data_IF_531202602031
#
_entry.id   IF_531202602031
#
_cell.length_a   1.000
_cell.length_b   1.000
_cell.length_c   1.000
_cell.angle_alpha   90.00
_cell.angle_beta   90.00
_cell.angle_gamma   90.00
#
_symmetry.space_group_name_H-M   'P 1'
#
loop_
_entity.id
_entity.type
_entity.pdbx_description
1 polymer ?
#
# COMPACT_ATOMS: atom_id res chain seq x y z
N UNK A 1 -10.54 7.15 4.63
CA UNK A 1 -9.46 7.95 3.53
C UNK A 1 -8.24 8.07 4.38
N UNK A 2 -8.03 9.20 5.32
CA UNK A 2 -6.88 9.71 6.27
C UNK A 2 -6.41 8.41 6.60
N UNK A 3 -6.62 7.19 7.22
CA UNK A 3 -6.17 6.46 7.69
C UNK A 3 -5.40 5.95 6.62
N UNK A 4 -6.02 5.58 5.25
CA UNK A 4 -5.00 4.66 4.46
C UNK A 4 -4.04 5.60 3.81
N UNK A 5 -3.98 6.98 3.48
CA UNK A 5 -2.92 8.08 3.31
C UNK A 5 -1.83 8.06 4.09
N UNK A 6 -2.46 7.75 5.39
CA UNK A 6 -1.49 7.68 6.30
C UNK A 6 -0.62 6.52 6.41
N UNK A 7 -0.84 5.47 6.03
CA UNK A 7 -0.48 4.19 6.13
C UNK A 7 0.37 3.86 5.06
N UNK A 8 -0.05 4.68 3.58
CA UNK A 8 0.88 4.89 2.60
C UNK A 8 2.22 5.47 2.38
N UNK A 9 2.03 6.52 3.60
CA UNK A 9 3.14 7.46 3.85
C UNK A 9 4.42 6.72 5.02
N UNK A 10 3.69 6.08 5.75
CA UNK A 10 4.41 4.80 6.49
C UNK A 10 5.29 3.57 5.77
N UNK A 11 4.27 3.28 5.00
CA UNK A 11 4.50 2.16 4.12
C UNK A 11 5.97 2.67 3.15
N UNK A 12 5.78 3.84 2.47
CA UNK A 12 6.59 4.26 1.87
C UNK A 12 8.14 4.23 2.46
N UNK A 13 8.05 4.86 3.88
CA UNK A 13 9.11 4.72 4.65
C UNK A 13 9.92 3.37 5.10
N UNK A 14 9.15 2.59 5.13
CA UNK A 14 9.16 0.98 5.60
C UNK A 14 9.84 0.57 4.30
N UNK A 15 9.19 0.49 3.52
CA UNK A 15 10.29 0.37 1.85
C UNK A 15 11.64 0.95 1.99
N UNK A 16 11.78 2.13 2.08
CA UNK A 16 12.98 2.54 2.03
C UNK A 16 13.84 2.12 3.31
N UNK A 17 13.46 1.39 4.54
CA UNK A 17 14.30 1.12 5.21
C UNK A 17 14.31 -0.69 5.43
N UNK A 18 13.66 -1.10 4.73
CA UNK A 18 13.74 -2.89 4.04
C UNK A 18 15.17 -2.50 3.14
N UNK A 19 15.33 -1.79 2.16
CA UNK A 19 15.79 -1.49 1.22
C UNK A 19 17.58 -1.18 1.81
N UNK A 20 17.55 -0.56 2.79
CA UNK A 20 18.58 -0.34 3.84
C UNK A 20 19.39 -1.27 3.99
N UNK A 21 18.49 -2.30 5.22
CA UNK A 21 18.68 -3.50 6.16
C UNK A 21 18.98 -4.18 4.61
N UNK A 22 18.47 -4.71 3.56
CA UNK A 22 19.09 -5.73 2.29
C UNK A 22 20.45 -5.28 2.39
N UNK A 23 21.06 -4.08 1.95
CA UNK A 23 22.30 -3.32 1.67
C UNK A 23 23.05 -3.78 2.52
N UNK A 24 23.18 -3.67 3.72
CA UNK A 24 23.80 -3.90 4.91
C UNK A 24 24.00 -5.31 5.28
N UNK A 25 22.96 -6.13 4.67
CA UNK A 25 22.52 -7.40 5.14
C UNK A 25 23.54 -8.02 3.77
N UNK A 26 23.87 -7.31 2.46
CA UNK A 26 24.52 -8.35 1.16
C UNK A 26 25.80 -6.99 1.54
N UNK A 27 25.97 -6.81 2.33
CA UNK A 27 27.68 -5.58 1.85
C UNK A 27 28.64 -6.66 1.72
N UNK A 28 29.56 -6.64 0.76
CA UNK A 28 30.80 -7.27 0.89
C UNK A 28 31.47 -7.19 2.25
N UNK A 29 31.74 -8.16 2.80
CA UNK A 29 32.57 -8.10 4.17
C UNK A 29 31.93 -7.15 5.42
N UNK A 30 30.90 -7.81 5.48
CA UNK A 30 30.17 -7.62 6.67
C UNK A 30 30.69 -8.59 7.59
N UNK A 31 31.02 -7.40 8.53
CA UNK A 31 31.63 -8.36 10.06
C UNK A 31 30.60 -8.73 11.06
N UNK A 32 29.20 -8.36 11.09
CA UNK A 32 28.81 -8.87 11.77
C UNK A 32 27.12 -8.56 11.29
N UNK A 33 27.22 -10.37 10.80
CA UNK A 33 26.21 -10.63 9.89
C UNK A 33 24.69 -10.89 10.77
N UNK A 34 25.06 -11.05 11.80
CA UNK A 34 23.81 -11.82 12.94
C UNK A 34 23.17 -10.50 13.03
N UNK A 35 23.86 -8.80 13.57
CA UNK A 35 23.53 -8.04 13.65
C UNK A 35 22.61 -7.05 12.33
N UNK A 36 22.88 -7.49 11.33
CA UNK A 36 22.11 -6.74 9.96
C UNK A 36 21.24 -7.63 9.82
N UNK A 37 21.33 -9.36 10.19
CA UNK A 37 19.77 -10.00 9.52
C UNK A 37 19.00 -9.77 10.83
N UNK A 38 19.56 -9.49 12.12
CA UNK A 38 18.72 -9.12 12.85
C UNK A 38 17.53 -7.55 12.79
N UNK A 39 18.52 -6.73 12.30
CA UNK A 39 17.75 -5.51 11.19
C UNK A 39 16.47 -5.83 10.75
N UNK A 40 17.43 -6.63 9.51
CA UNK A 40 16.29 -7.01 8.54
C UNK A 40 15.25 -7.63 9.07
N UNK A 41 15.20 -8.79 9.61
CA UNK A 41 13.74 -9.46 10.12
C UNK A 41 13.04 -8.71 11.06
N UNK A 42 13.70 -7.48 11.93
CA UNK A 42 12.46 -6.40 12.45
C UNK A 42 12.05 -5.23 11.87
N UNK A 43 12.69 -5.11 10.43
CA UNK A 43 11.82 -4.28 9.55
C UNK A 43 10.65 -5.19 8.44
N UNK A 44 11.87 -6.74 8.50
CA UNK A 44 10.34 -8.02 7.56
C UNK A 44 9.15 -7.98 9.11
N UNK A 45 9.29 -8.09 9.93
CA UNK A 45 7.98 -7.86 11.03
C UNK A 45 6.87 -7.24 10.84
N UNK A 46 7.70 -5.70 10.64
CA UNK A 46 6.75 -4.55 10.72
C UNK A 46 6.34 -4.50 9.42
N UNK A 47 6.82 -4.67 8.29
CA UNK A 47 6.02 -4.84 6.75
C UNK A 47 4.74 -5.94 6.92
N UNK A 48 4.76 -6.58 7.63
CA UNK A 48 3.87 -7.67 7.54
C UNK A 48 2.84 -7.54 8.59
N UNK A 49 3.16 -6.44 9.36
CA UNK A 49 1.89 -5.73 10.29
C UNK A 49 1.51 -4.84 9.47
N UNK A 50 2.00 -3.94 8.84
CA UNK A 50 1.61 -2.58 8.11
C UNK A 50 0.30 -3.60 6.68
N UNK A 51 1.09 -4.43 5.78
CA UNK A 51 0.37 -5.29 5.15
C UNK A 51 -0.93 -5.45 5.26
N UNK A 52 -1.02 -6.29 6.61
CA UNK A 52 -2.61 -6.28 7.32
C UNK A 52 -3.19 -5.10 8.03
N UNK A 53 -2.45 -4.48 8.35
CA UNK A 53 -3.27 -2.97 8.83
C UNK A 53 -3.57 -2.19 7.20
N UNK A 54 -3.26 -1.93 6.62
CA UNK A 54 -2.97 -1.25 5.27
C UNK A 54 -4.29 -2.06 4.88
N UNK A 55 -4.52 -3.49 4.65
CA UNK A 55 -5.73 -4.23 3.85
C UNK A 55 -6.83 -4.00 4.15
N UNK A 56 -6.91 -4.04 6.05
CA UNK A 56 -8.17 -3.87 6.55
C UNK A 56 -9.02 -2.68 6.90
N UNK A 57 -7.54 -1.27 6.90
CA UNK A 57 -7.88 0.12 6.45
C UNK A 57 -8.71 0.21 5.38
N UNK A 58 -7.89 -0.71 4.04
CA UNK A 58 -8.38 -0.39 2.63
C UNK A 58 -9.92 -0.85 2.54
N UNK A 59 -10.33 -1.97 3.34
CA UNK A 59 -11.84 -2.61 3.50
C UNK A 59 -12.72 -1.35 3.99
N UNK A 60 -12.33 -1.11 4.88
CA UNK A 60 -12.73 -0.30 5.51
C UNK A 60 -13.06 1.06 4.88
N UNK A 61 -12.36 1.54 4.35
CA UNK A 61 -12.35 2.87 3.00
C UNK A 61 -13.11 2.79 2.08
N UNK A 62 -13.60 1.38 1.86
CA UNK A 62 -14.28 0.87 0.50
C UNK A 62 -16.09 0.51 1.27
N UNK A 63 -16.18 0.03 1.73
CA UNK A 63 -16.95 -0.09 2.86
C UNK A 63 -17.46 1.47 3.27
N UNK A 64 -17.27 2.22 4.01
CA UNK A 64 -17.54 3.39 4.41
C UNK A 64 -17.88 4.56 2.74
N UNK A 65 -17.22 3.99 1.53
CA UNK A 65 -17.78 4.45 0.26
C UNK A 65 -18.57 4.01 -0.45
N UNK A 66 -19.03 2.71 0.04
CA UNK A 66 -20.12 2.38 -0.23
C UNK A 66 -21.65 2.43 0.27
N UNK A 67 -21.20 3.34 1.55
CA UNK A 67 -22.51 3.80 2.53
C UNK A 67 -22.92 4.59 2.37
N UNK A 68 -21.86 5.68 1.85
CA UNK A 68 -22.05 7.34 1.49
C UNK A 68 -22.66 7.03 0.21
N UNK A 69 -22.29 6.48 -0.67
CA UNK A 69 -23.27 6.71 -1.76
C UNK A 69 -24.51 5.70 -1.66
N UNK A 70 -24.78 4.74 -0.80
CA UNK A 70 -25.67 4.37 -0.54
C UNK A 70 -27.01 5.75 0.29
N UNK A 71 -26.32 5.93 1.25
CA UNK A 71 -27.22 7.06 2.04
C UNK A 71 -27.22 8.49 0.92
N UNK A 72 -26.30 9.02 -0.14
CA UNK A 72 -26.60 9.66 -0.93
C UNK A 72 -28.25 9.46 -1.98
N UNK A 73 -28.67 8.04 -2.03
CA UNK A 73 -29.23 7.66 -3.23
C UNK A 73 -30.83 7.40 -2.08
N UNK A 74 -30.71 6.98 -0.79
CA UNK A 74 -31.81 7.08 0.05
C UNK A 74 -31.98 9.08 0.37
N UNK A 75 -31.34 9.64 0.58
CA UNK A 75 -31.45 10.99 1.25
C UNK A 75 -31.48 11.54 -0.57
N UNK A 76 -31.19 11.42 -1.52
CA UNK A 76 -31.50 11.92 -2.76
C UNK A 76 -32.24 13.25 -2.79
N UNK A 77 -32.18 14.02 -2.48
CA UNK A 77 -33.26 15.36 -2.78
C UNK A 77 -33.52 15.22 -4.13
N UNK A 78 -34.90 14.87 -4.34
CA UNK A 78 -35.77 15.26 -5.19
C UNK A 78 -35.88 16.50 -5.74
N UNK A 79 -35.24 17.17 -6.70
CA UNK A 79 -35.37 18.59 -6.76
C UNK A 79 -36.42 18.79 -7.54
N UNK A 80 -37.40 19.88 -7.45
CA UNK A 80 -38.16 20.06 -8.39
C UNK A 80 -37.80 20.96 -9.90
N UNK A 81 -36.53 21.52 -9.23
CA UNK A 81 -35.45 22.12 -9.99
C UNK A 81 -35.06 21.35 -11.12
N UNK A 82 -35.16 20.86 -12.22
CA UNK A 82 -34.21 20.10 -13.31
C UNK A 82 -32.97 20.55 -13.63
N UNK A 83 -32.77 21.62 -13.41
CA UNK A 83 -31.36 21.93 -13.45
C UNK A 83 -30.47 21.76 -11.92
N UNK A 84 -30.83 21.62 -10.96
CA UNK A 84 -30.66 21.55 -9.58
C UNK A 84 -30.43 19.92 -9.87
N UNK A 85 -31.70 18.88 -10.04
CA UNK A 85 -31.50 17.89 -10.07
C UNK A 85 -30.41 17.26 -11.30
N UNK A 86 -30.09 17.43 -12.36
CA UNK A 86 -28.90 17.51 -13.19
C UNK A 86 -27.60 17.51 -12.58
N UNK A 87 -27.65 18.93 -12.08
CA UNK A 87 -26.17 19.18 -11.49
C UNK A 87 -25.82 17.63 -10.05
N UNK A 88 -26.96 17.31 -9.25
CA UNK A 88 -26.65 16.95 -8.66
C UNK A 88 -26.70 15.61 -8.85
N UNK A 89 -27.06 14.82 -10.00
CA UNK A 89 -26.69 13.72 -10.33
C UNK A 89 -25.42 13.47 -11.39
N UNK A 90 -24.81 14.82 -11.82
CA UNK A 90 -23.51 14.80 -12.62
C UNK A 90 -22.39 14.79 -11.43
N UNK A 91 -22.75 15.47 -9.81
CA UNK A 91 -21.94 15.32 -9.34
C UNK A 91 -21.74 14.01 -8.93
N UNK A 92 -22.55 13.04 -8.63
CA UNK A 92 -22.61 11.91 -7.94
C UNK A 92 -21.97 10.93 -9.08
N UNK A 93 -22.30 11.28 -10.28
CA UNK A 93 -21.63 10.72 -11.39
C UNK A 93 -19.80 11.05 -11.31
N UNK A 94 -19.47 12.04 -11.35
CA UNK A 94 -18.41 12.25 -11.03
C UNK A 94 -17.29 11.84 -9.56
N UNK A 95 -18.08 12.03 -8.71
CA UNK A 95 -17.73 11.46 -7.59
C UNK A 95 -17.54 10.11 -7.23
N UNK A 96 -18.65 8.86 -7.86
CA UNK A 96 -18.87 7.92 -8.16
C UNK A 96 -17.30 7.18 -9.10
N UNK A 97 -16.96 7.95 -10.08
CA UNK A 97 -15.80 7.72 -10.82
C UNK A 97 -14.37 7.82 -10.17
N UNK A 98 -14.57 9.01 -9.42
CA UNK A 98 -13.13 8.68 -8.16
C UNK A 98 -13.06 7.49 -7.55
N UNK A 99 -13.90 7.12 -6.77
CA UNK A 99 -13.97 5.98 -5.98
C UNK A 99 -13.90 4.44 -6.67
N UNK A 100 -14.34 4.16 -7.92
CA UNK A 100 -14.30 3.10 -8.61
C UNK A 100 -12.66 3.32 -9.34
N UNK A 101 -11.58 4.21 -9.31
CA UNK A 101 -10.39 4.24 -9.58
C UNK A 101 -9.66 3.82 -8.17
N UNK A 102 -10.55 4.29 -7.15
CA UNK A 102 -9.90 4.07 -5.98
C UNK A 102 -9.84 2.18 -5.81
N UNK A 103 -11.26 2.34 -5.59
CA UNK A 103 -11.36 0.53 -5.96
C UNK A 103 -10.34 -0.75 -6.96
N UNK A 104 -10.10 -0.56 -8.06
CA UNK A 104 -9.31 -0.68 -8.91
C UNK A 104 -7.61 -0.68 -7.86
N UNK A 105 -7.44 0.68 -7.73
CA UNK A 105 -6.15 0.80 -7.27
C UNK A 105 -5.47 0.29 -5.99
N UNK A 106 -7.02 -0.24 -5.36
CA UNK A 106 -6.68 -0.65 -4.45
C UNK A 106 -6.37 -2.31 -4.36
N UNK A 107 -7.00 -2.37 -5.57
CA UNK A 107 -6.40 -4.00 -5.68
C UNK A 107 -5.33 -4.39 -6.04
N UNK A 108 -4.83 -3.92 -6.88
CA UNK A 108 -3.10 -4.22 -7.65
C UNK A 108 -2.38 -3.76 -6.37
N UNK A 109 -2.71 -2.56 -5.16
CA UNK A 109 -1.91 -2.10 -4.47
C UNK A 109 -1.68 -3.55 -3.17
N UNK A 110 -2.59 -3.93 -2.99
CA UNK A 110 -3.40 -5.56 -2.31
C UNK A 110 -2.24 -6.60 -2.93
N UNK A 111 -2.13 -7.00 -4.40
CA UNK A 111 -1.60 -7.95 -4.95
C UNK A 111 -0.12 -7.78 -4.81
N UNK A 112 -0.10 -6.47 -5.03
CA UNK A 112 1.43 -6.01 -5.38
C UNK A 112 2.25 -6.15 -3.73
N UNK A 113 1.05 -6.19 -2.97
CA UNK A 113 1.78 -5.67 -1.59
C UNK A 113 2.31 -7.22 -0.89
N UNK A 114 1.08 -8.38 -0.71
CA UNK A 114 1.23 -9.30 -0.91
C UNK A 114 2.66 -10.15 -1.47
N UNK A 115 2.88 -9.91 -2.14
CA UNK A 115 3.98 -10.50 -2.98
C UNK A 115 5.22 -9.63 -2.29
N UNK A 116 5.29 -8.94 -1.97
CA UNK A 116 6.70 -8.09 -1.89
C UNK A 116 6.54 -8.98 -0.18
N UNK A 117 5.92 -8.93 0.63
CA UNK A 117 5.52 -9.82 1.59
C UNK A 117 6.13 -10.76 1.76
N UNK A 118 5.45 -11.19 0.64
CA UNK A 118 6.03 -12.74 0.66
C UNK A 118 7.43 -12.97 0.23
N UNK A 119 7.98 -12.43 -0.58
CA UNK A 119 9.46 -11.82 -0.75
C UNK A 119 10.70 -11.80 0.39
N UNK A 120 10.11 -10.79 1.37
CA UNK A 120 10.36 -10.35 1.96
C UNK A 120 10.94 -11.47 3.32
N UNK A 121 9.52 -12.17 3.72
CA UNK A 121 9.87 -12.84 4.62
C UNK A 121 10.36 -14.62 4.11
N UNK A 122 10.62 -14.28 2.62
CA UNK A 122 11.28 -16.07 2.33
C UNK A 122 12.98 -15.79 2.49
N UNK A 123 12.95 -14.33 1.84
CA UNK A 123 14.87 -14.16 2.53
C UNK A 123 15.09 -14.28 4.25
N UNK A 124 14.16 -13.72 5.00
CA UNK A 124 14.35 -14.22 6.40
C UNK A 124 14.10 -15.30 7.06
N UNK A 125 13.36 -16.04 6.08
CA UNK A 125 13.52 -17.66 6.74
C UNK A 125 14.81 -18.58 6.24
N UNK A 126 15.15 -18.35 4.99
CA UNK A 126 16.31 -18.67 4.16
C UNK A 126 17.49 -18.51 4.88
N UNK A 127 17.93 -17.01 5.35
CA UNK A 127 18.75 -16.82 6.54
C UNK A 127 18.88 -17.03 7.52
N UNK A 128 17.48 -16.89 8.15
CA UNK A 128 17.81 -17.97 9.48
C UNK A 128 17.97 -19.28 9.91
N UNK A 129 18.28 -19.81 8.43
CA UNK A 129 19.09 -21.17 8.39
C UNK A 129 20.35 -21.33 7.45
N UNK A 130 20.71 -20.00 7.09
CA UNK A 130 22.62 -20.24 6.71
C UNK A 130 22.58 -18.83 6.71
N UNK A 131 23.58 -18.35 7.55
CA UNK A 131 23.94 -16.81 7.58
C UNK A 131 25.53 -16.74 7.16
N UNK A 132 25.83 -18.10 6.72
CA UNK A 132 27.27 -18.05 6.28
C UNK A 132 27.37 -16.61 5.13
N UNK A 133 28.45 -16.98 4.47
CA UNK A 133 28.80 -15.69 3.25
C UNK A 133 28.40 -16.41 2.01
N UNK A 134 28.16 -17.65 1.73
CA UNK A 134 27.44 -18.62 0.55
C UNK A 134 25.94 -18.30 0.39
N UNK A 135 25.56 -18.58 2.06
CA UNK A 135 23.97 -18.22 2.46
C UNK A 135 23.52 -16.80 1.46
N UNK A 136 24.53 -15.66 2.24
CA UNK A 136 24.21 -14.32 1.88
C UNK A 136 24.52 -13.77 0.13
N UNK A 137 25.44 -14.89 -0.19
CA UNK A 137 26.07 -14.28 -1.53
C UNK A 137 24.70 -15.12 -2.08
N UNK A 138 24.08 -16.16 -1.80
CA UNK A 138 23.31 -16.88 -2.79
C UNK A 138 21.42 -16.25 -2.85
N UNK A 139 21.19 -15.15 -1.68
CA UNK A 139 20.42 -14.71 -2.05
C UNK A 139 20.07 -12.99 -2.52
N UNK A 140 21.79 -12.95 -2.89
CA UNK A 140 21.83 -11.20 -3.61
C UNK A 140 20.61 -11.25 -4.60
N UNK A 141 20.50 -11.70 -6.13
CA UNK A 141 19.75 -12.08 -6.62
C UNK A 141 18.54 -11.63 -6.44
N UNK A 142 17.78 -12.51 -5.17
CA UNK A 142 16.59 -12.26 -4.64
C UNK A 142 16.35 -10.83 -4.20
N UNK A 143 17.45 -10.64 -3.52
CA UNK A 143 17.52 -9.28 -2.71
C UNK A 143 17.26 -8.06 -3.68
N UNK A 144 18.02 -8.01 -4.46
CA UNK A 144 18.01 -7.06 -5.92
C UNK A 144 16.00 -7.10 -6.60
N UNK A 145 15.66 -8.53 -6.67
CA UNK A 145 14.01 -8.33 -6.83
C UNK A 145 13.18 -7.42 -5.91
N UNK A 146 13.50 -8.13 -4.82
CA UNK A 146 12.67 -7.06 -3.71
C UNK A 146 12.35 -6.04 -3.91
N UNK A 147 13.96 -5.24 -3.66
CA UNK A 147 14.40 -3.45 -3.91
C UNK A 147 13.37 -3.42 -4.91
N UNK A 148 13.15 -4.13 -6.21
CA UNK A 148 12.41 -3.84 -7.36
C UNK A 148 10.95 -3.84 -7.50
N UNK A 149 10.74 -5.12 -6.91
CA UNK A 149 9.33 -5.14 -6.51
C UNK A 149 8.98 -4.02 -5.05
N UNK A 150 9.54 -3.55 -4.27
CA UNK A 150 9.45 -2.49 -3.02
C UNK A 150 9.16 -1.71 -4.24
N UNK A 151 9.83 -1.05 -5.08
CA UNK A 151 9.89 0.17 -6.14
C UNK A 151 8.56 0.29 -6.72
N UNK A 152 8.65 -1.11 -6.99
CA UNK A 152 6.47 -1.39 -7.87
C UNK A 152 5.76 -0.82 -6.64
N UNK A 153 5.46 -1.71 -5.63
CA UNK A 153 4.58 -1.43 -4.38
C UNK A 153 4.79 0.03 -4.27
N UNK A 154 5.53 0.85 -4.22
CA UNK A 154 5.78 2.37 -3.73
C UNK A 154 4.83 2.96 -5.13
N UNK A 155 5.36 2.86 -6.44
CA UNK A 155 4.85 3.33 -7.60
C UNK A 155 2.81 3.23 -7.47
N UNK A 156 2.22 1.78 -7.11
CA UNK A 156 1.16 1.37 -6.80
C UNK A 156 0.51 2.18 -5.66
N UNK A 157 0.99 2.57 -4.66
CA UNK A 157 0.79 2.97 -3.41
C UNK A 157 0.61 4.50 -3.86
N UNK A 158 1.55 5.41 -4.71
CA UNK A 158 1.63 6.44 -4.89
C UNK A 158 0.36 7.61 -6.05
N UNK A 159 -0.24 6.03 -6.71
CA UNK A 159 -1.31 6.00 -7.61
C UNK A 159 -2.48 6.05 -6.18
N UNK A 160 -2.84 5.36 -6.03
CA UNK A 160 -3.92 4.78 -4.94
C UNK A 160 -3.75 6.30 -4.14
N UNK A 161 -2.82 7.01 -3.06
CA UNK A 161 -2.60 8.02 -3.07
C UNK A 161 -3.45 9.50 -3.63
N UNK A 162 -2.97 9.33 -4.48
CA UNK A 162 -3.65 10.35 -5.85
C UNK A 162 -5.09 10.42 -5.56
N UNK A 163 -5.52 8.70 -6.33
CA UNK A 163 -7.02 8.99 -6.47
C UNK A 163 -7.75 9.08 -5.37
N UNK A 164 -7.08 9.38 -4.19
CA UNK A 164 -7.42 9.52 -2.87
C UNK A 164 -7.73 10.56 -2.55
N UNK A 165 -7.06 11.29 -2.84
CA UNK A 165 -6.31 12.78 -2.62
C UNK A 165 -7.45 13.95 -3.91
N UNK A 166 -7.68 12.87 -5.26
CA UNK A 166 -9.03 13.58 -6.16
C UNK A 166 -10.49 13.28 -5.31
N UNK A 167 -10.81 12.21 -4.85
CA UNK A 167 -11.74 11.93 -4.31
C UNK A 167 -12.11 13.01 -3.38
N UNK A 168 -11.00 13.27 -1.96
CA UNK A 168 -11.26 13.91 -1.40
C UNK A 168 -11.56 15.80 -1.64
N UNK A 169 -11.05 16.03 -3.00
CA UNK A 169 -10.89 17.50 -3.46
C UNK A 169 -12.37 17.35 -4.18
N UNK A 170 -12.93 16.18 -4.68
CA UNK A 170 -14.47 16.17 -5.13
C UNK A 170 -15.76 16.41 -4.39
N UNK A 171 -15.18 15.73 -2.68
CA UNK A 171 -16.38 15.66 -1.57
C UNK A 171 -15.85 17.03 -1.04
N UNK A 172 -14.90 17.95 -1.14
CA UNK A 172 -15.05 19.31 -0.77
C UNK A 172 -15.64 20.13 -1.62
N UNK A 173 -15.37 20.28 -2.98
CA UNK A 173 -16.49 20.97 -3.39
C UNK A 173 -18.26 20.72 -3.26
N UNK A 174 -18.49 19.47 -2.95
CA UNK A 174 -19.81 18.92 -2.19
C UNK A 174 -20.75 19.84 -0.98
#
# INVERSE_FOLDING_TARGET
>A
METVDNNIKEIVVQLDAINSSLDELTKPGQADRKKAFDLYSDEASKIKKMEQGFARHADQMEASGKAYFEEWDKNGNQYDNPEIQARSEERRAELGNTYDKIAQRNVGVKEAFKTYVSDVNEIEEFLSNDLTSDGIDSITPIADNVVNNGSQLKRELQNLQSAIEDARREMRRD
#
